data_IF_738515130215
#
_entry.id   IF_738515130215
#
_cell.length_a   1.000
_cell.length_b   1.000
_cell.length_c   1.000
_cell.angle_alpha   90.00
_cell.angle_beta   90.00
_cell.angle_gamma   90.00
#
_symmetry.space_group_name_H-M   'P 1'
#
loop_
_entity.id
_entity.type
_entity.pdbx_description
1 polymer ?
#
# COMPACT_ATOMS: atom_id res chain seq x y z
N UNK A 1 33.53 -5.78 10.74
CA UNK A 1 32.51 -5.55 11.99
C UNK A 1 31.16 -4.68 11.61
N UNK A 2 31.65 -3.73 10.51
CA UNK A 2 30.27 -2.66 10.53
C UNK A 2 28.92 -3.69 9.43
N UNK A 3 29.85 -4.37 8.48
CA UNK A 3 29.76 -5.01 7.13
C UNK A 3 28.20 -6.00 7.77
N UNK A 4 28.92 -7.24 8.48
CA UNK A 4 28.20 -8.53 8.92
C UNK A 4 27.06 -7.73 10.05
N UNK A 5 27.39 -6.97 10.54
CA UNK A 5 26.02 -6.32 11.71
C UNK A 5 25.02 -5.87 10.25
N UNK A 6 25.17 -4.87 9.76
CA UNK A 6 24.45 -4.52 8.21
C UNK A 6 23.50 -5.74 7.91
N UNK A 7 24.21 -6.80 7.37
CA UNK A 7 23.77 -8.10 6.82
C UNK A 7 22.66 -8.89 7.53
N UNK A 8 23.38 -8.99 9.09
CA UNK A 8 22.56 -9.42 9.95
C UNK A 8 20.89 -8.95 10.16
N UNK A 9 20.85 -7.42 10.19
CA UNK A 9 19.90 -6.50 9.92
C UNK A 9 19.04 -6.41 9.40
N UNK A 10 19.40 -6.58 7.78
CA UNK A 10 19.18 -6.92 6.71
C UNK A 10 18.29 -8.27 6.00
N UNK A 11 18.27 -8.86 6.84
CA UNK A 11 18.39 -10.83 6.89
C UNK A 11 16.69 -10.50 8.27
N UNK A 12 17.10 -9.91 9.26
CA UNK A 12 15.72 -9.62 10.27
C UNK A 12 14.68 -8.74 9.03
N UNK A 13 14.78 -7.75 8.94
CA UNK A 13 14.13 -7.28 8.55
C UNK A 13 13.61 -7.89 6.74
N UNK A 14 13.91 -8.56 6.58
CA UNK A 14 13.80 -9.29 5.24
C UNK A 14 12.51 -10.22 5.74
N UNK A 15 13.11 -10.86 6.73
CA UNK A 15 12.00 -12.08 7.26
C UNK A 15 10.60 -10.80 7.84
N UNK A 16 10.87 -9.78 8.76
CA UNK A 16 9.34 -9.61 9.23
C UNK A 16 9.04 -8.92 8.46
N UNK A 17 9.31 -8.35 7.20
CA UNK A 17 8.41 -7.53 6.33
C UNK A 17 7.81 -8.69 5.32
N UNK A 18 8.78 -9.21 5.58
CA UNK A 18 7.42 -11.23 4.51
C UNK A 18 6.51 -11.69 5.66
N UNK A 19 6.67 -11.25 6.97
CA UNK A 19 5.54 -11.77 7.95
C UNK A 19 4.64 -11.36 7.66
N UNK A 20 4.61 -10.05 7.48
CA UNK A 20 3.75 -8.63 7.65
C UNK A 20 2.80 -9.09 6.53
N UNK A 21 4.01 -9.25 5.10
CA UNK A 21 2.99 -9.00 3.93
C UNK A 21 1.77 -10.10 4.10
N UNK A 22 2.16 -11.78 4.61
CA UNK A 22 1.58 -12.64 4.71
C UNK A 22 0.53 -12.53 5.57
N UNK A 23 0.62 -11.87 6.43
CA UNK A 23 -0.24 -11.00 7.78
C UNK A 23 -1.81 -10.86 6.88
N UNK A 24 -1.01 -9.72 6.08
CA UNK A 24 -2.11 -8.81 5.02
C UNK A 24 -3.08 -9.81 3.69
N UNK A 25 -2.89 -10.59 3.71
CA UNK A 25 -3.33 -11.28 2.98
C UNK A 25 -4.10 -12.12 3.60
N UNK A 26 -3.47 -12.80 4.83
CA UNK A 26 -4.48 -13.60 5.83
C UNK A 26 -5.51 -12.74 6.45
N UNK A 27 -5.26 -11.57 6.58
CA UNK A 27 -6.60 -10.45 7.21
C UNK A 27 -7.34 -10.14 6.01
N UNK A 28 -7.01 -10.33 4.82
CA UNK A 28 -8.51 -9.93 3.79
C UNK A 28 -8.75 -11.12 3.58
N UNK A 29 -8.27 -12.26 3.84
CA UNK A 29 -9.25 -13.72 3.53
C UNK A 29 -9.98 -13.89 4.87
N UNK A 30 -9.33 -13.24 6.17
CA UNK A 30 -10.50 -13.33 7.03
C UNK A 30 -11.73 -12.32 7.01
N UNK A 31 -11.54 -11.12 6.48
CA UNK A 31 -12.50 -10.35 6.25
C UNK A 31 -13.62 -10.58 5.44
N UNK A 32 -13.41 -11.16 4.64
CA UNK A 32 -14.00 -11.69 3.41
C UNK A 32 -15.03 -13.12 4.12
N UNK A 33 -14.18 -14.07 4.54
CA UNK A 33 -15.15 -15.26 5.54
C UNK A 33 -16.03 -14.83 6.83
N UNK A 34 -15.42 -13.39 7.47
CA UNK A 34 -16.32 -12.53 8.30
C UNK A 34 -17.38 -12.59 8.05
N UNK A 35 -17.82 -11.43 6.62
CA UNK A 35 -18.86 -11.20 5.81
C UNK A 35 -19.58 -11.77 5.51
N UNK A 36 -18.98 -13.47 4.46
CA UNK A 36 -19.77 -13.97 3.73
C UNK A 36 -20.36 -14.82 5.27
N UNK A 37 -19.72 -15.50 6.41
CA UNK A 37 -20.51 -16.12 7.55
C UNK A 37 -21.63 -15.37 8.77
N UNK A 38 -21.23 -13.98 8.81
CA UNK A 38 -22.22 -13.57 9.71
C UNK A 38 -23.45 -12.96 9.05
N UNK A 39 -24.09 -13.21 9.57
CA UNK A 39 -25.82 -12.82 9.71
C UNK A 39 -26.01 -11.54 9.84
N UNK A 40 -24.90 -10.74 11.16
CA UNK A 40 -25.20 -9.83 11.99
C UNK A 40 -24.02 -8.87 10.68
N UNK A 41 -24.51 -7.30 10.92
CA UNK A 41 -23.29 -6.30 10.47
C UNK A 41 -22.11 -6.64 11.15
N UNK A 42 -20.98 -6.88 10.08
CA UNK A 42 -19.78 -6.89 10.75
C UNK A 42 -19.07 -5.43 10.64
N UNK A 43 -19.39 -5.01 11.96
CA UNK A 43 -18.63 -4.06 11.74
C UNK A 43 -16.74 -3.15 11.75
N UNK A 44 -17.49 -3.15 10.75
CA UNK A 44 -15.59 -2.74 10.19
C UNK A 44 -15.77 -1.24 10.28
N UNK A 45 -15.04 -1.28 11.30
CA UNK A 45 -14.15 -0.11 12.01
C UNK A 45 -13.60 1.00 10.68
N UNK A 46 -14.11 2.42 10.68
CA UNK A 46 -14.04 2.87 9.03
C UNK A 46 -12.92 3.77 10.14
N UNK A 47 -11.10 3.28 9.50
CA UNK A 47 -10.31 3.90 10.81
C UNK A 47 -10.39 5.01 9.97
N UNK A 48 -10.13 6.16 11.62
CA UNK A 48 -10.38 7.51 11.80
C UNK A 48 -9.37 8.05 10.13
N UNK A 49 -9.94 9.30 9.24
CA UNK A 49 -8.54 9.10 8.35
C UNK A 49 -7.57 10.43 8.61
N UNK A 50 -6.74 9.87 8.77
CA UNK A 50 -5.16 11.01 8.55
C UNK A 50 -5.16 11.86 7.19
N UNK A 51 -6.09 11.98 7.29
CA UNK A 51 -6.03 13.03 6.09
C UNK A 51 -6.00 14.32 5.85
N UNK A 52 -4.70 15.02 5.31
CA UNK A 52 -4.35 16.19 5.94
C UNK A 52 -4.99 17.23 4.94
N UNK A 53 -5.18 16.89 3.35
CA UNK A 53 -5.97 17.26 2.57
C UNK A 53 -7.34 16.55 2.39
N UNK A 54 -8.55 17.20 2.42
CA UNK A 54 -9.80 16.35 2.51
C UNK A 54 -11.12 17.06 1.83
N UNK A 55 -11.39 16.17 0.44
CA UNK A 55 -12.57 16.74 -0.27
C UNK A 55 -13.82 15.52 -0.20
N UNK A 56 -14.75 16.17 0.49
CA UNK A 56 -16.26 15.30 0.44
C UNK A 56 -17.43 16.13 0.05
N UNK A 57 -18.11 15.07 -0.87
CA UNK A 57 -19.67 15.89 -1.62
C UNK A 57 -20.29 14.56 -1.55
N UNK A 58 -21.71 14.67 -0.85
CA UNK A 58 -22.24 13.86 -0.63
C UNK A 58 -23.85 13.95 -1.18
N UNK A 59 -24.31 13.25 -1.37
CA UNK A 59 -26.07 13.69 -2.29
C UNK A 59 -26.99 12.02 -2.29
N UNK A 60 -27.75 12.11 -1.30
CA UNK A 60 -28.19 10.69 -1.01
C UNK A 60 -29.67 11.35 -1.80
N UNK A 61 -30.32 9.89 -3.03
CA UNK A 61 -31.45 9.91 -3.29
C UNK A 61 -31.87 9.28 -2.87
N UNK A 62 -32.84 8.80 -2.00
CA UNK A 62 -34.08 7.89 -1.32
C UNK A 62 -34.72 8.30 -0.02
N UNK A 63 -36.12 8.04 0.17
CA UNK A 63 -37.09 8.31 1.60
C UNK A 63 -36.22 6.97 2.66
N UNK A 64 -35.66 5.86 2.33
CA UNK A 64 -35.19 4.71 3.58
C UNK A 64 -33.73 5.05 3.32
N UNK A 65 -32.95 4.99 4.43
CA UNK A 65 -31.49 4.53 3.86
C UNK A 65 -31.11 2.77 4.34
N UNK A 66 -31.93 2.48 4.65
CA UNK A 66 -32.01 0.72 4.69
C UNK A 66 -31.80 -0.29 4.18
N UNK A 67 -32.11 0.06 2.48
CA UNK A 67 -31.48 -1.31 1.60
C UNK A 67 -30.20 -0.93 1.13
N UNK A 68 -29.79 0.01 1.59
CA UNK A 68 -28.10 0.39 0.90
C UNK A 68 -26.92 0.21 1.81
N UNK A 69 -27.33 -0.26 2.75
CA UNK A 69 -26.28 -0.49 4.10
C UNK A 69 -25.33 -1.73 3.80
N UNK A 70 -26.38 -2.72 3.34
CA UNK A 70 -25.68 -3.94 2.80
C UNK A 70 -24.35 -3.93 1.36
N UNK A 71 -24.75 -3.07 0.69
CA UNK A 71 -24.20 -2.95 -0.60
C UNK A 71 -22.95 -1.70 -0.08
N UNK A 72 -23.19 -1.06 0.65
CA UNK A 72 -22.10 -0.08 1.26
C UNK A 72 -20.68 -0.69 2.01
N UNK A 73 -21.41 -1.96 2.73
CA UNK A 73 -20.27 -2.54 3.60
C UNK A 73 -19.73 -3.95 2.71
N UNK A 74 -20.38 -4.64 1.48
CA UNK A 74 -19.41 -5.35 0.33
C UNK A 74 -18.17 -4.13 -0.08
N UNK A 75 -18.95 -3.05 -0.55
CA UNK A 75 -18.41 -1.97 -1.34
C UNK A 75 -17.06 -1.50 -0.40
N UNK A 76 -17.26 -1.47 0.83
CA UNK A 76 -16.16 -1.41 2.08
C UNK A 76 -15.45 -2.63 1.89
N UNK A 77 -15.98 -4.09 1.69
CA UNK A 77 -15.02 -5.03 2.26
C UNK A 77 -13.97 -5.51 0.75
N UNK A 78 -14.85 -5.39 -0.45
CA UNK A 78 -13.84 -5.35 -1.43
C UNK A 78 -13.03 -4.14 -1.62
N UNK A 79 -12.85 -2.78 -1.20
CA UNK A 79 -11.57 -1.98 -1.17
C UNK A 79 -10.76 -2.05 -0.05
N UNK A 80 -11.41 -2.65 0.89
CA UNK A 80 -10.35 -3.26 2.21
C UNK A 80 -9.60 -4.36 1.57
N UNK A 81 -10.02 -5.25 0.87
CA UNK A 81 -9.67 -6.65 0.00
C UNK A 81 -8.19 -6.26 -0.74
N UNK A 82 -8.58 -5.05 -1.66
CA UNK A 82 -7.51 -4.91 -2.73
C UNK A 82 -6.68 -4.01 -2.06
N UNK A 83 -7.14 -3.29 -1.69
CA UNK A 83 -5.97 -2.11 -0.74
C UNK A 83 -5.09 -3.39 -0.24
N UNK A 84 -5.54 -4.00 1.09
CA UNK A 84 -4.51 -5.42 1.50
C UNK A 84 -4.04 -6.49 0.58
N UNK A 85 -4.10 -6.43 -0.54
CA UNK A 85 -3.56 -6.87 -1.78
C UNK A 85 -2.83 -6.10 -1.99
N UNK A 86 -2.22 -4.81 -2.61
CA UNK A 86 -1.50 -3.56 -2.67
C UNK A 86 -0.55 -3.90 -1.77
N UNK A 87 -1.05 -3.25 -0.16
CA UNK A 87 -0.12 -3.22 0.65
C UNK A 87 1.17 -4.83 1.07
N UNK A 88 0.50 -5.74 0.76
CA UNK A 88 1.04 -7.34 0.35
C UNK A 88 2.57 -7.12 0.20
N UNK A 89 1.89 -6.76 -1.42
CA UNK A 89 2.37 -6.93 -2.99
C UNK A 89 3.63 -5.44 -2.54
N UNK A 90 3.51 -4.72 -1.97
CA UNK A 90 4.76 -3.72 -1.25
C UNK A 90 5.67 -4.21 -0.44
N UNK A 91 5.21 -4.55 0.66
CA UNK A 91 5.59 -5.22 1.47
C UNK A 91 6.78 -6.35 1.34
N UNK A 92 6.09 -7.58 0.20
CA UNK A 92 6.81 -8.23 -0.55
C UNK A 92 8.01 -7.38 -1.10
N UNK A 93 7.66 -6.59 -1.86
CA UNK A 93 8.62 -5.99 -2.65
C UNK A 93 10.33 -5.68 -1.80
N UNK A 94 9.49 -4.94 -0.79
CA UNK A 94 10.57 -3.88 0.39
C UNK A 94 11.19 -5.55 0.88
N UNK A 95 10.73 -6.57 1.12
CA UNK A 95 11.40 -7.59 1.68
C UNK A 95 12.15 -7.88 0.50
N UNK A 96 12.11 -7.93 -0.38
CA UNK A 96 13.09 -8.62 -1.75
C UNK A 96 14.44 -7.51 -1.33
N UNK A 97 14.07 -6.43 -1.24
CA UNK A 97 15.93 -5.51 -1.08
C UNK A 97 16.15 -5.81 -0.07
N UNK A 98 15.71 -6.05 1.20
CA UNK A 98 16.73 -6.59 2.07
C UNK A 98 16.81 -8.07 2.08
N UNK A 99 16.82 -8.92 1.98
CA UNK A 99 17.18 -9.97 0.91
C UNK A 99 18.79 -9.81 0.57
N UNK A 100 18.46 -9.28 -0.69
CA UNK A 100 19.66 -8.77 -1.34
C UNK A 100 20.96 -8.37 -0.50
N UNK A 101 20.52 -6.84 0.01
CA UNK A 101 21.21 -6.51 0.76
C UNK A 101 22.06 -7.24 1.81
N UNK A 102 20.92 -8.55 2.49
CA UNK A 102 21.77 -9.63 3.59
C UNK A 102 22.77 -10.49 2.99
N UNK A 103 22.58 -10.46 1.16
CA UNK A 103 23.43 -11.58 0.55
C UNK A 103 24.67 -10.97 0.18
N UNK A 104 24.38 -9.81 -0.38
CA UNK A 104 25.73 -9.54 -1.14
C UNK A 104 26.56 -8.01 -0.43
N UNK A 105 25.18 -7.56 0.34
CA UNK A 105 25.43 -5.83 0.61
C UNK A 105 25.69 -5.22 -0.64
N UNK A 106 25.22 -4.98 -1.67
CA UNK A 106 24.92 -3.75 -2.91
C UNK A 106 23.99 -3.29 -2.89
N UNK A 107 23.85 -2.28 -2.35
CA UNK A 107 22.38 -0.91 -2.15
C UNK A 107 22.43 -0.26 -3.55
N UNK A 108 23.55 -0.14 -4.02
CA UNK A 108 23.28 0.92 -5.36
C UNK A 108 23.80 -0.36 -6.94
N UNK A 109 22.77 -1.24 -6.79
CA UNK A 109 22.44 -2.19 -7.97
C UNK A 109 21.05 -1.46 -9.12
N UNK A 110 21.34 -1.72 -10.17
CA UNK A 110 20.15 -1.58 -10.75
C UNK A 110 19.20 -2.19 -10.48
N UNK A 111 18.59 -3.51 -10.12
CA UNK A 111 18.01 -4.23 -9.51
C UNK A 111 16.87 -3.51 -8.14
N UNK A 112 17.89 -2.96 -7.17
CA UNK A 112 17.60 -2.55 -6.17
C UNK A 112 17.05 -1.09 -6.07
N UNK A 113 17.68 -0.45 -7.11
CA UNK A 113 16.74 1.06 -7.50
C UNK A 113 15.52 0.93 -8.18
N UNK A 114 15.36 -0.45 -9.23
CA UNK A 114 13.95 -0.76 -9.98
C UNK A 114 13.21 -1.19 -9.11
N UNK A 115 13.43 -1.78 -7.71
CA UNK A 115 12.46 -2.09 -6.89
C UNK A 115 12.53 -1.03 -5.90
N UNK A 116 12.96 -0.06 -5.60
CA UNK A 116 12.39 1.15 -4.85
C UNK A 116 11.74 1.84 -5.73
N UNK A 117 12.01 1.92 -7.33
CA UNK A 117 11.00 2.76 -8.06
C UNK A 117 9.90 2.05 -7.45
N UNK A 118 9.47 0.95 -7.66
CA UNK A 118 7.83 0.38 -7.98
C UNK A 118 7.99 0.35 -6.49
N UNK A 119 8.06 0.35 -5.08
CA UNK A 119 7.62 0.93 -3.94
C UNK A 119 7.16 2.09 -3.73
N UNK A 120 7.71 2.88 -4.41
CA UNK A 120 7.65 4.35 -4.75
C UNK A 120 5.88 4.40 -5.03
N UNK A 121 5.71 3.71 -6.68
CA UNK A 121 4.88 3.90 -6.88
C UNK A 121 3.52 3.07 -6.76
N UNK A 122 3.88 1.80 -5.54
CA UNK A 122 2.90 1.03 -5.26
C UNK A 122 2.51 1.84 -3.82
N UNK A 123 3.23 2.03 -3.27
CA UNK A 123 2.78 3.54 -2.11
C UNK A 123 2.07 4.61 -2.74
N UNK A 124 1.92 5.44 -3.80
CA UNK A 124 1.68 6.33 -4.43
C UNK A 124 -0.18 5.67 -5.28
N UNK A 125 -0.08 4.55 -5.26
CA UNK A 125 -1.24 3.97 -5.81
C UNK A 125 -1.93 3.29 -4.32
N UNK A 126 -1.44 2.45 -3.57
CA UNK A 126 -2.11 2.73 -2.54
C UNK A 126 -2.95 3.80 -2.00
N UNK A 127 -2.03 4.92 -1.82
CA UNK A 127 -2.92 6.67 -1.19
C UNK A 127 -4.06 6.50 -1.89
N UNK A 128 -3.61 6.80 -3.46
CA UNK A 128 -4.56 7.33 -4.20
C UNK A 128 -6.30 6.39 -4.58
N UNK A 129 -5.91 5.29 -4.82
CA UNK A 129 -6.39 4.24 -5.49
C UNK A 129 -7.66 3.53 -4.96
N UNK A 130 -7.62 3.36 -3.54
CA UNK A 130 -8.62 2.96 -2.99
C UNK A 130 -10.03 3.40 -2.29
N UNK A 131 -9.40 5.23 -2.29
CA UNK A 131 -10.20 6.28 -2.25
C UNK A 131 -11.09 6.08 -3.71
N UNK A 132 -11.07 6.49 -4.51
CA UNK A 132 -10.99 6.46 -6.07
C UNK A 132 -12.15 5.62 -6.52
N UNK A 133 -11.73 4.16 -5.77
CA UNK A 133 -12.77 2.89 -5.99
C UNK A 133 -13.66 2.96 -5.34
N UNK A 134 -13.29 3.14 -3.59
CA UNK A 134 -14.78 3.25 -3.22
C UNK A 134 -15.44 4.67 -3.79
N UNK A 135 -15.13 5.65 -4.02
CA UNK A 135 -16.05 6.82 -4.31
C UNK A 135 -16.56 6.22 -6.30
N UNK A 136 -16.27 5.68 -6.56
CA UNK A 136 -16.64 5.19 -7.98
C UNK A 136 -17.52 4.06 -7.61
N UNK A 137 -17.58 2.99 -6.89
CA UNK A 137 -17.73 1.90 -7.06
C UNK A 137 -19.38 2.57 -5.70
N UNK A 138 -19.38 3.27 -4.95
CA UNK A 138 -20.55 3.66 -4.45
C UNK A 138 -21.21 4.56 -5.37
N UNK A 139 -20.96 5.19 -5.74
CA UNK A 139 -21.71 6.07 -7.29
C UNK A 139 -22.25 5.48 -8.13
N UNK A 140 -21.67 4.02 -8.38
CA UNK A 140 -22.64 2.93 -9.06
C UNK A 140 -23.35 2.33 -8.58
N UNK A 141 -23.11 1.86 -7.22
CA UNK A 141 -24.34 0.82 -6.77
C UNK A 141 -25.04 1.32 -5.84
N UNK A 142 -25.07 2.74 -5.75
CA UNK A 142 -26.01 3.47 -4.51
C UNK A 142 -26.31 4.52 -5.20
N UNK A 143 -27.76 5.22 -4.96
CA UNK A 143 -28.49 6.26 -5.73
C UNK A 143 -27.84 7.15 -5.19
N UNK A 144 -27.35 7.94 -5.65
CA UNK A 144 -26.89 9.49 -5.25
C UNK A 144 -25.33 9.69 -5.77
N UNK A 145 -24.46 10.41 -5.31
CA UNK A 145 -22.91 10.17 -5.02
C UNK A 145 -22.47 10.36 -4.00
N UNK A 146 -21.51 9.97 -3.82
CA UNK A 146 -20.73 10.07 -2.65
C UNK A 146 -19.26 10.01 -3.37
N UNK A 147 -18.39 11.42 -3.43
CA UNK A 147 -16.95 11.28 -3.95
C UNK A 147 -16.12 11.87 -2.55
N UNK A 148 -15.39 11.53 -1.51
CA UNK A 148 -14.74 11.16 -0.94
C UNK A 148 -12.96 11.12 -1.47
N UNK A 149 -12.34 12.14 -1.41
CA UNK A 149 -10.72 12.58 -1.96
C UNK A 149 -10.09 13.02 -0.85
N UNK A 150 -8.64 12.42 -0.13
CA UNK A 150 -7.97 12.70 1.14
C UNK A 150 -6.49 12.64 0.73
N UNK A 151 -5.80 13.58 0.63
CA UNK A 151 -4.44 13.48 1.06
C UNK A 151 -3.87 13.38 2.11
N UNK A 152 -3.25 11.81 2.78
CA UNK A 152 -2.49 11.53 3.64
C UNK A 152 -1.26 11.45 3.42
N UNK A 153 -0.36 11.38 4.91
CA UNK A 153 0.46 11.02 4.76
C UNK A 153 1.52 10.14 3.70
N UNK A 154 0.93 9.31 3.52
CA UNK A 154 1.28 8.28 2.69
C UNK A 154 1.48 8.55 1.21
N UNK A 155 0.77 9.65 1.24
CA UNK A 155 1.15 10.19 -0.65
C UNK A 155 1.91 10.95 -0.68
N UNK A 156 2.35 11.61 0.41
CA UNK A 156 3.46 12.70 0.53
C UNK A 156 5.17 11.48 0.59
N UNK A 157 5.09 10.77 1.31
CA UNK A 157 5.92 9.74 1.06
C UNK A 157 6.02 9.26 0.25
N UNK A 158 4.96 8.27 -0.72
CA UNK A 158 5.63 7.82 -1.92
C UNK A 158 6.11 9.08 -2.67
N UNK A 159 6.02 10.44 -2.71
CA UNK A 159 6.79 11.35 -3.37
C UNK A 159 8.20 11.48 -3.33
N UNK A 160 8.43 11.57 -1.92
CA UNK A 160 9.64 11.51 -1.36
C UNK A 160 10.47 10.33 -1.52
N UNK A 161 9.94 8.80 -1.60
CA UNK A 161 10.22 7.77 -1.86
C UNK A 161 10.87 7.48 -3.33
N UNK A 162 9.67 8.12 -4.31
CA UNK A 162 9.95 8.32 -5.51
C UNK A 162 11.14 9.22 -5.80
N UNK A 163 11.26 10.50 -5.67
CA UNK A 163 12.60 11.46 -5.05
C UNK A 163 13.97 10.42 -4.87
N UNK A 164 14.16 9.90 -3.97
CA UNK A 164 14.86 9.20 -3.21
C UNK A 164 15.54 8.54 -4.05
N UNK A 165 14.37 7.55 -4.76
CA UNK A 165 15.10 6.31 -5.77
C UNK A 165 16.10 6.60 -7.19
N UNK A 166 15.38 8.04 -7.63
CA UNK A 166 16.10 9.28 -8.55
C UNK A 166 17.62 9.20 -8.08
N UNK A 167 17.81 9.91 -6.45
CA UNK A 167 18.94 9.96 -5.85
C UNK A 167 20.05 8.52 -5.96
N UNK A 168 19.16 7.51 -5.66
CA UNK A 168 19.54 5.83 -5.76
C UNK A 168 20.30 5.31 -7.13
N UNK A 169 19.42 5.93 -7.98
CA UNK A 169 19.67 5.68 -9.35
C UNK A 169 20.89 6.59 -9.98
N UNK A 170 21.27 7.60 -9.55
CA UNK A 170 22.66 8.38 -9.49
C UNK A 170 23.66 7.75 -9.16
N UNK A 171 23.82 8.00 -8.09
CA UNK A 171 24.43 6.91 -6.68
C UNK A 171 24.51 5.61 -7.49
N UNK A 172 23.82 4.55 -8.32
CA UNK A 172 24.33 3.77 -8.74
C UNK A 172 25.27 3.97 -10.47
N UNK A 173 24.72 5.08 -11.14
CA UNK A 173 25.58 5.19 -12.31
C UNK A 173 26.79 5.66 -11.98
N UNK A 174 27.00 6.52 -10.99
CA UNK A 174 28.79 7.46 -10.30
C UNK A 174 29.50 5.87 -9.76
N UNK A 175 28.46 4.91 -9.08
CA UNK A 175 29.56 3.63 -8.88
C UNK A 175 29.97 2.81 -10.13
N UNK A 176 29.12 2.46 -11.09
CA UNK A 176 29.43 2.20 -12.35
C UNK A 176 30.50 2.63 -12.86
N UNK A 177 30.23 3.71 -13.26
CA UNK A 177 31.24 4.82 -13.97
C UNK A 177 32.48 4.90 -12.93
N UNK A 178 33.03 4.81 -11.81
CA UNK A 178 34.23 4.51 -10.64
C UNK A 178 34.62 3.41 -11.14
N UNK A 179 33.68 1.53 -11.26
CA UNK A 179 34.35 0.49 -11.24
C UNK A 179 35.16 0.27 -12.59
N UNK A 180 34.40 1.09 -14.15
CA UNK A 180 34.92 0.77 -14.97
C UNK A 180 36.13 1.67 -15.21
N UNK A 181 36.50 2.73 -14.58
CA UNK A 181 37.89 3.55 -14.73
C UNK A 181 39.02 2.88 -14.07
N UNK A 182 38.65 2.30 -13.72
CA UNK A 182 39.96 1.07 -12.68
C UNK A 182 40.47 0.16 -13.32
#
# INVERSE_FOLDING_TARGET
MKLKRLQKMSYFLHIALKILSISSVIMAIIAVLMKLFSSKNVMINKLESDTIFYFQTELFVGENNLPYVETEEWILVGVAVFSSMILAYLLWTASMIFKDLAANFTPFNDITVSRLRRIAVLMLIYALVPQIVYSILHTVLIPGYSINFGLNMSFFFALIFYCLTEIFRYGASLQKESDETL
#
